data_IF_416816414453
#
_entry.id   IF_416816414453
#
_cell.length_a   1.000
_cell.length_b   1.000
_cell.length_c   1.000
_cell.angle_alpha   90.00
_cell.angle_beta   90.00
_cell.angle_gamma   90.00
#
_symmetry.space_group_name_H-M   'P 1'
#
loop_
_entity.id
_entity.type
_entity.pdbx_description
1 polymer ?
#
# COMPACT_ATOMS: atom_id res chain seq x y z
N UNK A 1 -19.27 -37.94 32.23
CA UNK A 1 -18.41 -37.94 30.37
C UNK A 1 -17.81 -36.78 30.27
N UNK A 2 -16.24 -36.42 29.86
CA UNK A 2 -15.96 -35.27 29.98
C UNK A 2 -15.46 -35.57 28.47
N UNK A 3 -16.38 -34.19 27.38
CA UNK A 3 -16.18 -33.66 26.47
C UNK A 3 -14.63 -33.15 26.32
N UNK A 4 -13.40 -34.37 25.77
CA UNK A 4 -11.89 -33.84 25.37
C UNK A 4 -11.83 -33.06 24.21
N UNK A 5 -11.94 -31.85 24.58
CA UNK A 5 -11.39 -30.35 23.37
C UNK A 5 -9.88 -30.76 22.64
N UNK A 6 -9.74 -31.49 21.63
CA UNK A 6 -8.30 -31.91 20.93
C UNK A 6 -8.19 -30.81 20.28
N UNK A 7 -7.10 -30.09 21.13
CA UNK A 7 -6.16 -29.05 19.83
C UNK A 7 -5.13 -29.55 19.56
N UNK A 8 -5.34 -29.42 18.27
CA UNK A 8 -3.79 -29.72 17.15
C UNK A 8 -3.42 -28.03 17.73
N UNK A 9 -1.92 -28.39 17.91
CA UNK A 9 -1.26 -27.50 17.71
C UNK A 9 -0.62 -27.60 16.40
N UNK A 10 0.14 -26.90 15.18
CA UNK A 10 0.70 -27.26 13.87
C UNK A 10 2.21 -26.28 14.73
N UNK A 11 3.12 -27.08 14.97
CA UNK A 11 4.63 -26.47 15.11
C UNK A 11 5.31 -25.94 14.06
N UNK A 12 4.97 -24.54 13.72
CA UNK A 12 5.22 -24.08 12.07
C UNK A 12 7.10 -23.88 12.98
N UNK A 13 7.77 -24.49 12.43
CA UNK A 13 9.33 -24.18 12.45
C UNK A 13 9.67 -23.07 11.70
N UNK A 14 9.76 -22.11 11.61
CA UNK A 14 10.61 -21.16 10.54
C UNK A 14 10.84 -19.95 11.34
N UNK A 15 12.53 -19.56 11.35
CA UNK A 15 13.09 -18.70 12.18
C UNK A 15 11.87 -17.34 11.87
N UNK A 16 10.98 -17.44 12.24
CA UNK A 16 9.93 -15.75 12.48
C UNK A 16 10.76 -14.37 13.21
N UNK A 17 11.28 -13.51 12.52
CA UNK A 17 11.78 -12.07 13.23
C UNK A 17 10.49 -11.89 13.87
N UNK A 18 10.49 -11.76 15.25
CA UNK A 18 9.40 -11.55 16.22
C UNK A 18 10.03 -9.93 16.54
N UNK A 19 8.73 -9.12 16.31
CA UNK A 19 8.55 -7.55 16.36
C UNK A 19 7.93 -7.91 17.74
N UNK A 20 8.84 -7.11 18.72
CA UNK A 20 8.70 -7.00 20.36
C UNK A 20 7.36 -6.13 20.11
N UNK A 21 6.47 -5.73 20.91
CA UNK A 21 5.44 -4.89 21.03
C UNK A 21 4.13 -5.13 19.63
N UNK A 22 4.33 -5.69 18.44
CA UNK A 22 3.55 -5.02 17.49
C UNK A 22 2.15 -5.61 17.81
N UNK A 23 1.62 -5.60 17.17
CA UNK A 23 0.16 -5.55 16.62
C UNK A 23 -0.73 -6.70 15.24
N UNK A 24 -0.71 -8.30 15.86
CA UNK A 24 -0.86 -8.78 14.30
C UNK A 24 -2.08 -8.39 13.45
N UNK A 25 -1.72 -7.87 12.20
CA UNK A 25 -2.63 -7.14 11.36
C UNK A 25 -2.68 -8.49 9.69
N UNK A 26 -4.10 -8.44 9.72
CA UNK A 26 -4.33 -9.12 8.05
C UNK A 26 -5.65 -8.10 7.24
N UNK A 27 -5.35 -8.46 5.85
CA UNK A 27 -6.23 -8.05 4.87
C UNK A 27 -6.68 -9.01 4.02
N UNK A 28 -8.21 -9.55 4.13
CA UNK A 28 -8.45 -11.16 3.64
C UNK A 28 -9.69 -10.98 2.76
N UNK A 29 -9.46 -11.42 1.14
CA UNK A 29 -10.54 -11.08 0.63
C UNK A 29 -10.85 -12.26 0.16
N UNK A 30 -12.15 -12.94 0.91
CA UNK A 30 -12.61 -14.49 0.50
C UNK A 30 -12.56 -14.43 -1.01
N UNK A 31 -13.64 -13.71 -1.41
CA UNK A 31 -13.98 -14.23 -3.02
C UNK A 31 -15.18 -15.14 -2.99
N UNK A 32 -15.68 -15.35 -2.23
CA UNK A 32 -16.54 -16.63 -2.51
C UNK A 32 -18.06 -15.84 -2.57
N UNK A 33 -18.08 -14.40 -2.39
CA UNK A 33 -19.59 -13.66 -2.64
C UNK A 33 -19.40 -12.32 -2.94
N UNK A 34 -18.47 -11.82 -2.88
CA UNK A 34 -18.24 -10.15 -3.27
C UNK A 34 -17.14 -9.91 -3.25
N UNK A 35 -16.72 -8.54 -3.54
CA UNK A 35 -15.59 -7.79 -3.60
C UNK A 35 -14.17 -7.31 -2.48
N UNK A 36 -14.69 -7.67 -1.08
CA UNK A 36 -14.49 -7.28 -0.17
C UNK A 36 -13.43 -7.49 1.07
N UNK A 37 -12.31 -6.81 1.60
CA UNK A 37 -11.63 -7.34 2.82
C UNK A 37 -12.19 -7.45 3.71
N UNK A 38 -11.73 -8.12 4.46
CA UNK A 38 -12.06 -8.71 6.02
C UNK A 38 -10.74 -7.70 6.87
N UNK A 39 -10.93 -6.83 7.55
CA UNK A 39 -9.53 -6.11 7.48
C UNK A 39 -9.43 -6.54 9.68
N UNK A 40 -8.82 -6.80 10.20
CA UNK A 40 -7.98 -7.06 11.30
C UNK A 40 -6.63 -6.12 11.62
N UNK A 41 -6.64 -5.91 12.75
CA UNK A 41 -5.32 -4.87 13.11
C UNK A 41 -5.36 -3.60 12.78
N UNK A 42 -4.62 -2.63 12.77
CA UNK A 42 -4.49 -1.18 12.84
C UNK A 42 -3.92 -0.92 10.81
N UNK A 43 -4.30 -1.40 9.77
CA UNK A 43 -4.78 -1.50 8.33
C UNK A 43 -5.46 -0.82 7.81
N UNK A 44 -5.25 -0.39 6.20
CA UNK A 44 -6.43 -0.62 5.34
C UNK A 44 -6.62 -1.45 4.46
N UNK A 45 -7.66 -1.78 3.86
CA UNK A 45 -7.35 -2.63 2.67
C UNK A 45 -8.82 -1.91 1.74
N UNK A 46 -8.00 -1.94 0.47
CA UNK A 46 -9.40 -1.50 -0.52
C UNK A 46 -9.88 -2.90 -0.90
N UNK A 47 -11.34 -2.40 -1.45
CA UNK A 47 -12.25 -3.69 -2.14
C UNK A 47 -11.39 -3.60 -3.23
N UNK A 48 -11.84 -5.06 -4.10
CA UNK A 48 -11.17 -5.22 -5.25
C UNK A 48 -11.53 -4.71 -6.27
N UNK A 49 -10.04 -3.83 -7.45
CA UNK A 49 -10.29 -3.50 -8.27
C UNK A 49 -9.95 -4.15 -9.60
N UNK A 50 -10.27 -3.68 -10.80
CA UNK A 50 -10.69 -4.74 -12.11
C UNK A 50 -10.04 -3.50 -13.30
N UNK A 51 -9.21 -4.22 -13.96
CA UNK A 51 -8.70 -3.54 -15.02
C UNK A 51 -8.89 -4.05 -16.24
N UNK A 52 -9.90 -3.96 -17.48
CA UNK A 52 -10.34 -4.77 -18.47
C UNK A 52 -10.32 -6.15 -18.34
N UNK A 53 -11.13 -6.41 -16.83
CA UNK A 53 -11.67 -7.40 -16.08
C UNK A 53 -12.99 -7.21 -15.14
N UNK A 54 -13.77 -7.95 -15.20
CA UNK A 54 -14.28 -8.44 -14.47
C UNK A 54 -15.47 -9.14 -13.33
N UNK A 55 -15.48 -9.39 -12.60
CA UNK A 55 -15.99 -11.01 -11.55
C UNK A 55 -17.24 -10.94 -12.44
N UNK A 56 -17.44 -12.01 -13.30
CA UNK A 56 -18.39 -12.84 -13.73
C UNK A 56 -19.50 -13.43 -12.73
N UNK A 57 -19.36 -14.14 -11.95
CA UNK A 57 -19.45 -15.24 -10.99
C UNK A 57 -18.79 -15.92 -9.61
N UNK A 58 -19.85 -16.00 -8.32
CA UNK A 58 -18.94 -17.30 -7.68
C UNK A 58 -19.43 -18.29 -7.46
N UNK A 59 -18.92 -19.25 -7.81
CA UNK A 59 -19.43 -20.49 -8.10
C UNK A 59 -18.23 -21.52 -7.23
N UNK A 60 -18.91 -22.54 -7.11
CA UNK A 60 -18.94 -23.81 -6.08
C UNK A 60 -17.22 -24.74 -7.16
N UNK A 61 -15.96 -25.50 -6.99
CA UNK A 61 -15.54 -26.66 -7.67
C UNK A 61 -16.80 -27.03 -8.35
N UNK A 62 -16.60 -27.18 -9.81
CA UNK A 62 -16.49 -28.42 -10.50
C UNK A 62 -16.11 -27.56 -11.83
N UNK A 63 -15.42 -26.83 -11.81
CA UNK A 63 -14.55 -25.92 -12.30
C UNK A 63 -13.95 -24.69 -12.15
N UNK A 64 -12.37 -25.21 -11.53
CA UNK A 64 -11.79 -25.86 -10.90
C UNK A 64 -12.33 -27.29 -9.92
N UNK A 65 -11.61 -28.11 -10.90
CA UNK A 65 -12.27 -29.10 -10.09
C UNK A 65 -11.18 -29.50 -9.16
N UNK A 66 -9.88 -29.33 -8.96
CA UNK A 66 -8.58 -29.79 -8.25
C UNK A 66 -8.14 -28.42 -7.53
N UNK A 67 -7.89 -28.75 -6.35
CA UNK A 67 -6.83 -28.12 -5.28
C UNK A 67 -5.87 -28.32 -5.20
N UNK A 68 -4.36 -28.15 -5.43
CA UNK A 68 -3.02 -28.79 -5.44
C UNK A 68 -2.63 -29.16 -3.62
N UNK A 69 -2.97 -28.49 -2.47
CA UNK A 69 -2.61 -28.94 -1.71
C UNK A 69 -4.06 -29.37 -0.73
N UNK A 70 -4.81 -29.54 -0.78
CA UNK A 70 -6.18 -30.50 -0.74
C UNK A 70 -6.79 -30.01 1.10
N UNK A 71 -6.52 -29.03 1.08
CA UNK A 71 -6.64 -28.07 2.68
C UNK A 71 -7.95 -27.21 2.34
N UNK A 72 -8.69 -26.96 1.03
CA UNK A 72 -9.83 -26.55 0.84
C UNK A 72 -10.93 -27.15 0.46
N UNK A 73 -12.15 -26.77 1.60
CA UNK A 73 -13.47 -27.29 1.13
C UNK A 73 -14.03 -27.76 -0.11
N UNK A 74 -14.44 -28.60 -0.67
CA UNK A 74 -15.18 -28.40 -2.02
C UNK A 74 -15.74 -28.18 -2.23
N UNK A 75 -16.50 -27.76 -1.35
CA UNK A 75 -17.90 -26.94 -1.84
C UNK A 75 -17.63 -25.37 -1.67
N UNK A 76 -16.36 -24.95 -1.35
CA UNK A 76 -15.88 -23.33 -1.28
C UNK A 76 -16.13 -22.98 -2.72
N UNK A 77 -16.54 -21.88 -2.50
CA UNK A 77 -17.22 -20.86 -4.01
C UNK A 77 -15.71 -20.40 -4.62
N UNK A 78 -15.08 -20.15 -6.00
CA UNK A 78 -13.90 -19.46 -6.45
C UNK A 78 -15.07 -17.79 -6.63
N UNK A 79 -14.42 -16.83 -6.75
CA UNK A 79 -14.34 -15.85 -7.66
C UNK A 79 -14.14 -16.15 -9.35
N UNK A 80 -14.59 -16.01 -10.31
CA UNK A 80 -14.66 -16.28 -11.64
C UNK A 80 -14.63 -14.91 -12.61
N UNK A 81 -13.23 -14.32 -13.21
CA UNK A 81 -13.51 -13.55 -13.76
C UNK A 81 -13.18 -13.46 -14.81
N UNK A 82 -13.98 -12.73 -15.95
CA UNK A 82 -13.26 -12.71 -17.64
C UNK A 82 -12.93 -11.25 -17.47
N UNK A 83 -12.40 -11.49 -19.37
CA UNK A 83 -11.99 -10.20 -19.77
C UNK A 83 -13.53 -9.24 -20.09
N UNK A 84 -13.14 -8.08 -20.15
CA UNK A 84 -14.69 -7.36 -20.56
C UNK A 84 -14.59 -7.25 -22.18
N UNK A 85 -15.67 -7.46 -22.57
CA UNK A 85 -16.35 -7.96 -23.77
C UNK A 85 -16.75 -9.79 -24.03
N UNK A 86 -16.23 -10.55 -22.96
CA UNK A 86 -15.80 -11.69 -22.68
C UNK A 86 -14.85 -12.71 -24.20
N UNK A 87 -14.84 -12.14 -24.87
CA UNK A 87 -13.67 -12.96 -25.55
C UNK A 87 -12.21 -12.39 -25.33
N UNK A 88 -11.16 -13.81 -25.40
CA UNK A 88 -10.10 -13.47 -25.10
C UNK A 88 -9.34 -13.01 -26.57
N UNK A 89 -8.07 -12.45 -26.62
CA UNK A 89 -7.67 -12.17 -27.66
C UNK A 89 -6.58 -13.14 -27.99
N UNK A 90 -6.54 -12.96 -29.88
CA UNK A 90 -5.77 -14.21 -30.45
C UNK A 90 -4.29 -13.80 -30.08
N UNK A 91 -3.70 -15.14 -30.54
CA UNK A 91 -2.35 -14.97 -29.93
C UNK A 91 -1.45 -14.40 -28.63
N UNK A 92 -2.45 -14.22 -27.93
CA UNK A 92 -1.97 -13.89 -26.73
C UNK A 92 -0.69 -14.61 -25.53
N UNK A 93 0.54 -14.52 -26.25
CA UNK A 93 1.40 -14.93 -25.30
C UNK A 93 2.18 -15.17 -24.43
N UNK A 94 1.90 -14.02 -23.92
CA UNK A 94 2.63 -12.88 -22.52
C UNK A 94 1.39 -12.21 -22.05
N UNK A 95 2.33 -11.85 -20.63
CA UNK A 95 0.87 -10.48 -19.61
C UNK A 95 0.82 -9.44 -20.78
N UNK A 96 -0.56 -9.16 -20.76
CA UNK A 96 -0.93 -7.46 -21.09
C UNK A 96 -1.06 -6.64 -19.41
N UNK A 97 -0.27 -5.87 -19.50
CA UNK A 97 -0.18 -5.48 -18.56
C UNK A 97 -1.21 -4.37 -17.77
N UNK A 98 -1.92 -4.00 -19.05
CA UNK A 98 -3.30 -2.91 -18.75
C UNK A 98 -4.18 -3.73 -18.41
N UNK A 99 -4.33 -5.20 -18.51
CA UNK A 99 -5.42 -6.03 -17.69
C UNK A 99 -4.93 -6.87 -16.61
N UNK A 100 -5.68 -6.67 -15.11
CA UNK A 100 -5.43 -7.02 -13.99
C UNK A 100 -6.44 -6.87 -13.16
N UNK A 101 -6.20 -7.92 -11.70
CA UNK A 101 -7.05 -7.89 -10.71
C UNK A 101 -6.69 -7.46 -9.86
N UNK A 102 -6.64 -6.29 -9.03
CA UNK A 102 -6.02 -5.85 -7.70
C UNK A 102 -6.30 -5.97 -6.50
N UNK A 103 -5.39 -5.88 -5.64
CA UNK A 103 -5.87 -5.64 -4.28
C UNK A 103 -4.63 -4.94 -3.85
N UNK A 104 -5.47 -4.06 -2.54
CA UNK A 104 -4.30 -3.26 -1.89
C UNK A 104 -4.73 -3.30 -0.33
N UNK A 105 -3.50 -3.05 0.07
CA UNK A 105 -3.30 -2.52 1.45
C UNK A 105 -2.49 -1.29 1.27
N UNK A 106 -2.56 -0.43 3.01
CA UNK A 106 -1.92 0.49 3.19
C UNK A 106 -2.02 0.72 4.72
N UNK A 107 -0.77 0.99 5.24
CA UNK A 107 -0.19 0.93 6.81
C UNK A 107 -0.64 2.53 6.96
N UNK A 108 -1.07 2.33 8.30
CA UNK A 108 -2.22 3.78 9.25
C UNK A 108 -0.40 4.70 9.03
N UNK A 109 -1.46 6.09 9.46
CA UNK A 109 0.04 7.15 9.74
C UNK A 109 0.49 6.79 10.74
N UNK A 110 1.40 7.16 10.90
CA UNK A 110 2.66 6.78 12.12
C UNK A 110 3.14 5.23 12.09
N UNK A 111 2.79 4.14 11.63
CA UNK A 111 3.09 2.63 12.29
C UNK A 111 3.77 2.57 10.63
N UNK A 112 4.30 1.22 11.01
CA UNK A 112 4.81 0.74 10.27
C UNK A 112 4.32 -1.31 10.06
N UNK A 113 3.61 -1.23 9.22
CA UNK A 113 3.52 -2.79 8.29
C UNK A 113 4.27 -3.47 8.20
N UNK A 114 4.98 -4.57 8.85
CA UNK A 114 5.99 -5.39 8.43
C UNK A 114 5.16 -6.70 7.88
N UNK A 115 4.64 -6.49 6.48
CA UNK A 115 4.56 -8.12 5.92
C UNK A 115 5.18 -8.85 6.13
N UNK A 116 4.35 -10.11 6.27
CA UNK A 116 5.35 -11.28 6.58
C UNK A 116 4.47 -12.37 5.80
N UNK A 117 3.68 -12.75 4.95
CA UNK A 117 2.99 -13.04 4.15
C UNK A 117 2.15 -12.34 2.89
N UNK A 118 2.18 -13.28 1.84
CA UNK A 118 1.18 -12.94 0.89
C UNK A 118 0.16 -13.92 0.39
N UNK A 119 -0.33 -14.46 0.54
CA UNK A 119 -1.03 -15.54 0.15
C UNK A 119 -2.48 -15.56 -0.97
N UNK A 120 -2.49 -16.17 -1.88
CA UNK A 120 -4.03 -16.84 -2.45
C UNK A 120 -3.56 -17.90 -3.26
N UNK A 121 -4.85 -18.28 -3.59
CA UNK A 121 -5.03 -19.91 -4.83
C UNK A 121 -5.46 -18.68 -6.37
N UNK A 122 -5.03 -19.04 -7.19
CA UNK A 122 -5.22 -18.72 -8.45
C UNK A 122 -4.87 -20.28 -9.45
N UNK A 123 -6.02 -20.12 -10.31
CA UNK A 123 -6.28 -20.27 -11.29
C UNK A 123 -7.15 -20.89 -12.63
N UNK A 124 -7.60 -21.44 -13.14
CA UNK A 124 -8.48 -21.47 -14.84
C UNK A 124 -9.57 -22.33 -14.96
N UNK A 125 -10.99 -21.58 -15.27
CA UNK A 125 -11.41 -22.44 -15.52
C UNK A 125 -12.24 -22.29 -16.97
N UNK A 126 -12.57 -23.55 -17.24
CA UNK A 126 -13.04 -23.48 -18.77
C UNK A 126 -12.06 -24.17 -20.16
N UNK A 127 -11.16 -24.54 -20.33
CA UNK A 127 -9.82 -24.61 -21.16
C UNK A 127 -8.91 -24.72 -20.82
N UNK A 128 -7.99 -24.94 -21.88
CA UNK A 128 -6.60 -24.81 -21.54
C UNK A 128 -5.57 -24.66 -21.90
N UNK A 129 -6.04 -23.12 -22.02
CA UNK A 129 -5.39 -21.87 -22.67
C UNK A 129 -5.22 -21.20 -21.48
N UNK A 130 -5.40 -21.19 -20.12
CA UNK A 130 -5.30 -19.89 -19.10
C UNK A 130 -3.80 -19.45 -18.36
N UNK A 131 -3.37 -19.09 -18.29
CA UNK A 131 -1.88 -18.20 -18.18
C UNK A 131 -2.34 -17.75 -16.74
N UNK A 132 -1.23 -16.83 -16.04
CA UNK A 132 -1.29 -15.96 -14.92
C UNK A 132 0.02 -15.58 -14.37
N UNK A 133 0.72 -14.32 -13.77
CA UNK A 133 1.58 -14.00 -13.48
C UNK A 133 0.62 -13.28 -12.13
N UNK A 134 1.29 -13.03 -11.07
CA UNK A 134 1.18 -12.52 -10.04
C UNK A 134 2.46 -11.75 -9.43
N UNK A 135 2.21 -10.74 -9.05
CA UNK A 135 3.15 -9.32 -8.83
C UNK A 135 2.84 -8.30 -7.56
N UNK A 136 3.87 -7.66 -6.82
CA UNK A 136 2.93 -6.92 -5.79
C UNK A 136 4.02 -5.76 -5.49
N UNK A 137 3.95 -4.42 -5.43
CA UNK A 137 4.97 -3.37 -5.63
C UNK A 137 3.96 -1.86 -4.86
N UNK A 138 4.69 -1.36 -4.45
CA UNK A 138 4.40 -0.18 -3.76
C UNK A 138 4.04 1.06 -4.79
N UNK A 139 4.52 0.84 -5.88
CA UNK A 139 4.91 1.76 -7.15
C UNK A 139 3.20 1.86 -7.88
N UNK A 140 2.29 2.32 -7.93
CA UNK A 140 0.94 2.16 -8.60
C UNK A 140 0.86 1.66 -9.99
N UNK A 141 2.04 2.31 -10.69
CA UNK A 141 2.48 2.29 -11.44
C UNK A 141 3.67 0.93 -12.09
N UNK A 142 3.92 0.17 -10.94
CA UNK A 142 4.83 -1.11 -11.40
C UNK A 142 6.19 -0.73 -12.33
N UNK A 143 6.82 -0.21 -12.13
CA UNK A 143 7.53 0.24 -12.85
C UNK A 143 8.66 -0.74 -11.91
N UNK A 144 8.36 -0.85 -10.53
CA UNK A 144 9.35 -1.57 -9.57
C UNK A 144 8.48 -2.42 -9.16
N UNK A 145 8.83 -4.02 -8.87
CA UNK A 145 7.49 -4.96 -8.50
C UNK A 145 8.13 -6.47 -8.16
N UNK A 146 7.70 -7.05 -7.33
CA UNK A 146 8.67 -8.25 -6.91
C UNK A 146 7.63 -9.14 -7.36
N UNK A 147 7.73 -10.20 -8.40
CA UNK A 147 6.97 -11.15 -8.82
C UNK A 147 6.88 -12.29 -8.09
N UNK A 148 5.51 -13.04 -7.76
CA UNK A 148 5.33 -13.66 -6.67
C UNK A 148 4.91 -15.12 -7.55
N UNK A 149 4.36 -15.03 -8.80
CA UNK A 149 4.37 -16.23 -9.48
C UNK A 149 4.22 -15.73 -10.78
N UNK A 150 4.85 -17.35 -11.26
CA UNK A 150 4.65 -17.00 -12.84
C UNK A 150 3.86 -18.07 -13.45
N UNK A 151 2.84 -18.54 -14.14
CA UNK A 151 2.09 -19.52 -14.26
C UNK A 151 2.06 -19.30 -16.50
N UNK A 152 3.06 -19.33 -17.16
CA UNK A 152 2.81 -18.97 -18.79
C UNK A 152 2.07 -20.49 -18.92
N UNK A 153 1.96 -21.74 -18.80
CA UNK A 153 1.24 -22.86 -19.43
C UNK A 153 -0.09 -23.07 -18.90
N UNK A 154 -0.80 -23.57 -19.31
CA UNK A 154 -1.93 -24.03 -18.76
C UNK A 154 -2.36 -24.28 -17.26
N UNK A 155 -3.06 -23.79 -16.18
CA UNK A 155 -3.74 -23.52 -15.62
C UNK A 155 -4.94 -24.15 -14.99
N UNK A 156 -5.79 -24.30 -16.44
CA UNK A 156 -7.01 -25.08 -16.43
C UNK A 156 -7.23 -26.02 -15.15
N UNK A 157 -8.67 -25.71 -14.88
CA UNK A 157 -9.48 -26.78 -14.13
C UNK A 157 -8.65 -26.83 -12.61
N UNK A 158 -7.20 -26.40 -12.03
CA UNK A 158 -6.74 -26.59 -11.04
C UNK A 158 -6.64 -24.98 -10.20
N UNK A 159 -6.03 -25.31 -9.32
CA UNK A 159 -6.45 -23.88 -8.31
C UNK A 159 -4.78 -24.21 -7.65
N UNK A 160 -4.21 -23.33 -7.62
CA UNK A 160 -2.67 -23.17 -7.35
C UNK A 160 -2.70 -22.27 -6.44
N UNK A 161 -2.12 -23.18 -4.98
CA UNK A 161 -1.20 -21.89 -4.01
C UNK A 161 -0.50 -21.26 -4.17
N UNK A 162 -0.36 -20.08 -3.93
CA UNK A 162 0.25 -19.10 -4.36
C UNK A 162 0.85 -18.03 -3.26
N UNK A 163 2.54 -18.18 -2.72
CA UNK A 163 3.09 -17.63 -1.64
C UNK A 163 3.83 -16.71 -1.81
N UNK A 164 4.06 -15.85 -0.89
CA UNK A 164 5.21 -14.77 -0.68
C UNK A 164 5.46 -14.92 0.62
N UNK A 165 6.75 -15.24 1.03
CA UNK A 165 7.35 -15.23 2.76
C UNK A 165 8.41 -14.14 2.68
N UNK A 166 8.36 -13.18 2.35
CA UNK A 166 9.69 -12.74 1.96
C UNK A 166 9.29 -11.23 3.35
N UNK A 167 9.45 -10.59 4.15
CA UNK A 167 9.04 -9.16 4.47
C UNK A 167 9.41 -7.97 3.66
N UNK A 168 8.15 -7.39 3.72
CA UNK A 168 7.81 -6.34 3.42
C UNK A 168 7.19 -5.37 4.14
N UNK A 169 7.99 -4.22 3.91
CA UNK A 169 8.10 -3.19 5.38
C UNK A 169 6.79 -1.71 4.43
N UNK A 170 6.18 -1.18 5.20
CA UNK A 170 4.77 -0.38 4.48
C UNK A 170 5.40 0.57 5.97
N UNK A 171 5.61 2.19 5.53
CA UNK A 171 5.65 3.05 6.72
C UNK A 171 4.52 3.72 6.12
N UNK A 172 3.94 4.53 7.38
CA UNK A 172 2.65 5.49 7.42
C UNK A 172 2.26 5.30 6.05
N UNK A 173 1.40 5.36 5.67
CA UNK A 173 0.35 5.48 4.62
C UNK A 173 1.14 5.17 3.10
N UNK A 174 2.18 4.57 3.04
CA UNK A 174 2.50 3.64 1.80
C UNK A 174 1.65 2.71 1.82
N UNK A 175 1.37 2.18 0.55
CA UNK A 175 0.12 1.14 0.17
C UNK A 175 1.05 -0.06 -0.87
N UNK A 176 0.44 -1.35 -0.43
CA UNK A 176 1.37 -2.62 -1.12
C UNK A 176 -0.21 -2.43 -2.21
N UNK A 177 0.41 -2.95 -3.67
CA UNK A 177 -0.59 -3.22 -4.79
C UNK A 177 -0.18 -4.54 -4.78
N UNK A 178 -0.89 -5.44 -4.52
CA UNK A 178 -1.19 -6.94 -5.55
C UNK A 178 -1.81 -7.00 -6.64
N UNK A 179 -1.37 -7.47 -7.84
CA UNK A 179 -2.06 -7.35 -8.95
C UNK A 179 -1.69 -9.39 -9.44
N UNK A 180 -2.45 -9.49 -10.32
CA UNK A 180 -3.01 -11.06 -10.59
C UNK A 180 -3.59 -10.62 -12.10
N UNK A 181 -1.97 -10.76 -13.56
CA UNK A 181 -2.48 -10.57 -14.44
C UNK A 181 -2.77 -11.82 -15.12
N UNK A 182 -3.62 -11.96 -15.88
CA UNK A 182 -4.01 -13.07 -16.11
C UNK A 182 -3.90 -13.00 -17.82
N UNK A 183 -3.69 -14.21 -18.94
CA UNK A 183 -3.54 -14.26 -20.46
C UNK A 183 -4.22 -15.53 -20.72
N UNK A 184 -5.02 -15.91 -21.65
CA UNK A 184 -5.08 -16.95 -22.76
C UNK A 184 -4.47 -16.88 -23.78
N UNK A 185 -3.98 -17.94 -23.93
CA UNK A 185 -3.25 -18.84 -25.34
C UNK A 185 -3.48 -18.70 -26.47
N UNK A 186 -5.03 -18.54 -26.41
CA UNK A 186 -5.35 -19.06 -27.29
C UNK A 186 -6.77 -17.77 -27.66
N UNK A 187 -7.64 -17.73 -29.07
CA UNK A 187 -8.44 -16.80 -29.37
C UNK A 187 -9.85 -18.10 -28.57
N UNK A 188 -10.75 -17.60 -27.33
CA UNK A 188 -11.68 -18.15 -26.83
C UNK A 188 -12.99 -17.24 -25.64
N UNK A 189 -13.86 -17.31 -25.59
CA UNK A 189 -14.70 -16.81 -25.03
C UNK A 189 -14.67 -17.99 -24.02
N UNK A 190 -15.90 -16.92 -22.84
CA UNK A 190 -16.05 -17.75 -21.28
C UNK A 190 -15.46 -18.12 -20.70
N UNK A 191 -14.00 -18.00 -20.61
CA UNK A 191 -12.45 -18.64 -20.09
C UNK A 191 -12.49 -17.78 -18.89
N UNK A 192 -12.08 -18.21 -17.91
CA UNK A 192 -11.94 -17.30 -16.33
C UNK A 192 -10.87 -17.65 -15.97
N UNK A 193 -10.34 -16.39 -15.18
CA UNK A 193 -9.36 -17.08 -13.82
C UNK A 193 -9.78 -17.38 -12.58
N UNK A 194 -9.89 -18.06 -12.11
CA UNK A 194 -10.21 -18.45 -11.02
C UNK A 194 -9.29 -17.76 -9.61
N UNK A 195 -10.11 -16.99 -8.63
CA UNK A 195 -9.16 -16.53 -7.69
C UNK A 195 -10.30 -16.59 -6.44
N UNK A 196 -9.63 -17.11 -4.70
CA UNK A 196 -9.89 -17.62 -3.76
C UNK A 196 -9.12 -17.18 -2.48
N UNK A 197 -9.27 -16.70 -1.63
CA UNK A 197 -8.58 -16.24 -0.12
C UNK A 197 -7.51 -15.57 -0.07
N UNK A 198 -7.24 -14.55 -0.80
CA UNK A 198 -6.56 -13.38 -0.84
C UNK A 198 -5.89 -12.85 0.52
N UNK A 199 -4.73 -13.19 0.84
CA UNK A 199 -4.16 -12.92 2.18
C UNK A 199 -3.44 -12.21 2.06
N UNK A 200 -2.71 -10.96 3.11
CA UNK A 200 -1.79 -10.05 3.31
C UNK A 200 -1.97 -9.79 4.75
N UNK A 201 -0.79 -10.32 5.09
CA UNK A 201 -0.46 -10.16 6.55
C UNK A 201 0.41 -9.88 7.31
N UNK A 202 0.81 -9.35 8.76
CA UNK A 202 2.08 -9.15 9.66
C UNK A 202 1.98 -8.68 10.54
N UNK A 203 2.34 -7.90 10.81
CA UNK A 203 2.85 -7.35 12.32
C UNK A 203 2.87 -6.42 12.22
N UNK A 204 1.85 -4.88 12.78
CA UNK A 204 1.99 -3.77 12.88
C UNK A 204 2.69 -3.19 14.41
N UNK A 205 3.78 -2.23 13.92
CA UNK A 205 4.58 -1.75 14.86
C UNK A 205 3.73 -0.05 14.86
N UNK A 206 3.80 0.34 16.26
CA UNK A 206 4.12 1.83 16.36
C UNK A 206 5.11 1.98 15.36
N UNK A 207 5.02 2.68 13.87
CA UNK A 207 6.19 3.12 13.28
C UNK A 207 7.18 3.95 14.70
N UNK A 208 8.18 3.57 15.33
CA UNK A 208 8.76 4.25 15.91
C UNK A 208 8.64 5.50 14.98
N UNK A 209 8.13 6.83 16.20
CA UNK A 209 8.23 8.23 15.81
C UNK A 209 9.60 8.08 16.13
N UNK A 210 10.65 6.88 15.10
CA UNK A 210 11.59 7.97 15.22
C UNK A 210 11.72 8.87 13.97
N UNK A 211 11.55 9.88 14.90
CA UNK A 211 11.98 11.09 14.58
C UNK A 211 11.44 11.74 13.55
N UNK A 212 10.34 12.37 13.45
CA UNK A 212 11.24 13.21 12.50
C UNK A 212 12.01 12.83 12.33
N UNK A 213 12.25 12.32 11.06
CA UNK A 213 13.37 12.06 10.25
C UNK A 213 13.90 13.56 10.21
N UNK A 214 14.68 13.62 11.17
CA UNK A 214 16.52 13.93 10.82
C UNK A 214 17.07 13.35 9.92
N UNK A 215 16.16 13.51 8.83
CA UNK A 215 17.42 13.56 7.62
C UNK A 215 18.42 14.43 8.28
N UNK A 216 19.38 13.90 8.59
CA UNK A 216 20.76 14.73 9.30
C UNK A 216 21.09 15.91 8.21
N UNK A 217 20.18 16.89 7.87
CA UNK A 217 20.49 17.44 7.01
C UNK A 217 19.62 18.87 6.74
N UNK A 218 18.37 19.27 8.04
CA UNK A 218 18.14 20.52 8.24
C UNK A 218 18.67 21.38 9.58
N UNK A 219 19.86 21.65 10.02
CA UNK A 219 19.69 22.43 11.24
C UNK A 219 18.13 23.19 11.75
N UNK A 220 17.80 22.76 12.96
CA UNK A 220 16.25 23.54 13.35
C UNK A 220 15.93 25.01 12.79
N UNK A 221 15.28 25.38 12.18
CA UNK A 221 14.72 26.71 11.88
C UNK A 221 14.40 27.39 12.88
N UNK A 222 14.87 27.98 13.21
CA UNK A 222 14.26 29.08 13.72
C UNK A 222 14.17 30.63 13.51
N UNK A 223 12.96 31.26 14.17
CA UNK A 223 13.05 32.34 14.18
C UNK A 223 13.85 33.99 15.27
N UNK A 224 14.19 34.42 15.05
CA UNK A 224 15.30 35.61 15.84
C UNK A 224 14.52 37.24 15.33
N UNK A 225 13.88 37.78 16.35
CA UNK A 225 13.39 36.97 17.66
C UNK A 225 12.09 36.54 17.57
N UNK A 226 11.94 35.55 18.51
CA UNK A 226 10.74 34.53 18.34
C UNK A 226 9.20 35.16 19.03
N UNK A 227 9.35 36.76 19.52
CA UNK A 227 8.79 37.64 20.09
C UNK A 227 9.20 38.73 19.68
N UNK A 228 8.34 39.27 18.96
CA UNK A 228 8.81 41.03 18.40
C UNK A 228 7.69 41.67 18.04
N UNK A 229 7.61 43.25 18.30
CA UNK A 229 6.64 43.89 17.86
C UNK A 229 6.55 44.38 16.02
N UNK A 230 7.70 44.27 15.59
CA UNK A 230 7.61 44.04 13.93
C UNK A 230 8.25 43.58 13.05
N UNK A 231 9.17 42.40 13.19
CA UNK A 231 9.37 42.02 12.10
C UNK A 231 10.65 40.60 12.96
N UNK A 232 10.44 39.37 12.40
CA UNK A 232 11.51 38.44 12.61
C UNK A 232 12.29 37.99 11.74
N UNK A 233 13.56 37.41 11.73
CA UNK A 233 14.03 37.17 10.78
C UNK A 233 14.16 35.40 10.99
N UNK A 234 13.51 34.39 9.58
CA UNK A 234 13.79 32.92 10.29
C UNK A 234 14.98 32.62 9.50
N UNK A 235 15.80 31.74 10.08
CA UNK A 235 17.19 31.36 10.13
C UNK A 235 16.92 29.70 9.30
N UNK A 236 17.47 28.99 8.31
CA UNK A 236 17.53 28.06 7.72
C UNK A 236 18.50 27.78 7.30
N UNK A 237 18.93 26.30 7.01
CA UNK A 237 19.93 25.90 6.18
C UNK A 237 19.76 24.35 5.35
N UNK A 238 19.84 24.88 4.25
CA UNK A 238 19.36 23.69 3.03
C UNK A 238 20.45 22.61 2.45
N UNK A 239 20.06 21.54 2.70
CA UNK A 239 21.28 20.63 2.47
C UNK A 239 21.39 20.14 1.13
N UNK A 240 20.27 20.92 0.54
CA UNK A 240 20.36 20.40 -1.46
C UNK A 240 19.45 21.76 -1.79
N UNK A 241 19.42 22.03 -3.09
CA UNK A 241 19.18 23.14 -3.88
C UNK A 241 17.91 22.88 -4.23
N UNK A 242 16.96 23.84 -4.18
CA UNK A 242 15.55 23.10 -4.14
C UNK A 242 14.44 24.37 -4.04
N UNK A 243 13.25 24.17 -4.24
CA UNK A 243 12.16 25.14 -3.55
C UNK A 243 11.87 25.42 -2.35
N UNK A 244 12.22 26.37 -1.68
CA UNK A 244 11.73 26.85 -0.28
C UNK A 244 10.24 27.46 -0.42
N UNK A 245 9.62 27.07 0.09
CA UNK A 245 7.99 27.68 0.47
C UNK A 245 8.51 28.17 2.27
N UNK A 246 7.88 29.75 2.06
CA UNK A 246 7.46 29.93 3.69
C UNK A 246 6.40 30.57 3.42
N UNK A 247 5.43 29.80 4.44
CA UNK A 247 3.60 30.59 4.77
C UNK A 247 3.68 30.97 5.90
N UNK A 248 3.45 32.27 6.56
CA UNK A 248 3.22 32.28 7.76
C UNK A 248 1.41 32.07 8.28
N UNK A 249 1.05 31.66 8.74
CA UNK A 249 -0.38 31.35 9.51
C UNK A 249 -1.04 32.08 10.51
N UNK A 250 -2.88 32.57 10.85
CA UNK A 250 -2.62 32.77 11.94
C UNK A 250 -3.20 31.70 12.73
N UNK A 251 -3.44 32.10 14.12
CA UNK A 251 -4.06 30.52 14.64
C UNK A 251 -5.15 29.83 14.57
N UNK A 252 -5.89 30.86 13.95
CA UNK A 252 -6.89 30.26 13.09
C UNK A 252 -6.92 29.59 11.87
N UNK A 253 -5.47 29.44 11.38
CA UNK A 253 -5.05 28.21 10.27
C UNK A 253 -4.91 29.28 8.88
N UNK A 254 -5.71 30.76 8.95
CA UNK A 254 -5.49 31.93 7.92
C UNK A 254 -3.92 32.01 7.27
N UNK A 255 -3.65 31.66 5.74
CA UNK A 255 -2.28 32.06 5.21
C UNK A 255 -2.66 33.77 4.87
N UNK A 256 -1.31 34.05 5.84
CA UNK A 256 -1.10 35.57 6.11
C UNK A 256 -0.24 36.16 4.88
N UNK A 257 0.80 35.55 4.94
CA UNK A 257 2.06 35.94 4.32
C UNK A 257 2.78 34.73 3.16
N UNK A 258 2.58 34.58 2.05
CA UNK A 258 3.40 33.52 1.04
C UNK A 258 5.04 33.73 0.52
N UNK A 259 6.07 33.09 1.00
CA UNK A 259 7.38 33.27 -0.41
C UNK A 259 7.80 32.22 -0.54
N UNK A 260 8.15 31.95 -1.86
CA UNK A 260 8.21 30.29 -2.87
C UNK A 260 9.27 31.18 -3.61
N UNK A 261 10.57 31.03 -3.38
CA UNK A 261 11.76 30.66 -4.31
C UNK A 261 12.58 29.60 -4.46
N UNK A 262 12.85 29.18 -5.41
CA UNK A 262 14.30 28.51 -5.69
C UNK A 262 15.69 29.08 -5.25
N UNK A 263 16.24 28.04 -3.93
CA UNK A 263 17.74 28.30 -3.20
C UNK A 263 18.59 27.49 -3.51
N UNK A 264 19.34 27.96 -3.56
CA UNK A 264 21.19 27.06 -3.48
C UNK A 264 21.63 26.32 -1.94
N UNK A 265 22.10 24.94 -1.55
CA UNK A 265 22.14 24.67 -1.16
C UNK A 265 23.23 25.73 -0.20
N UNK A 266 23.11 25.82 1.36
CA UNK A 266 23.67 26.36 2.23
C UNK A 266 23.02 27.42 3.70
N UNK A 267 23.18 28.11 4.39
CA UNK A 267 22.10 28.59 5.14
C UNK A 267 21.59 29.83 4.73
N UNK A 268 20.37 30.23 4.86
CA UNK A 268 19.52 30.91 4.22
C UNK A 268 18.54 31.69 5.71
N UNK A 269 18.62 33.24 5.34
CA UNK A 269 17.55 33.98 6.18
C UNK A 269 16.31 34.91 5.54
N UNK A 270 15.18 34.71 5.97
CA UNK A 270 14.16 35.20 5.75
C UNK A 270 13.81 36.30 6.36
N UNK A 271 13.74 37.37 6.21
CA UNK A 271 12.79 38.47 7.05
C UNK A 271 11.16 38.27 6.55
N UNK A 272 10.64 38.40 7.83
CA UNK A 272 9.35 37.91 8.28
C UNK A 272 9.31 39.68 8.36
N UNK A 273 8.24 40.34 7.89
CA UNK A 273 7.61 41.68 8.47
C UNK A 273 5.65 41.23 9.10
N UNK A 274 5.92 41.69 10.37
CA UNK A 274 4.90 41.82 10.95
C UNK A 274 3.78 43.54 11.51
N UNK A 275 4.05 44.00 10.78
CA UNK A 275 3.82 45.49 11.18
C UNK A 275 2.24 45.63 10.76
N UNK A 276 1.85 44.98 9.64
CA UNK A 276 0.62 45.36 9.08
C UNK A 276 -0.51 44.02 10.19
N UNK A 277 0.17 43.48 10.91
CA UNK A 277 -0.61 42.57 11.66
C UNK A 277 -0.98 43.13 13.06
N UNK A 278 -1.94 41.82 13.49
CA UNK A 278 -2.35 42.19 15.38
C UNK A 278 -1.84 41.49 15.91
N UNK A 279 -1.56 42.15 17.25
CA UNK A 279 -0.92 41.35 18.36
C UNK A 279 -1.88 39.63 18.34
N UNK A 280 -0.73 38.68 18.45
CA UNK A 280 -1.13 37.31 18.58
C UNK A 280 0.10 36.27 18.18
N UNK A 281 -0.32 34.96 18.35
CA UNK A 281 0.41 34.22 17.90
C UNK A 281 0.52 33.56 16.61
N UNK A 282 1.54 33.58 15.62
CA UNK A 282 1.53 32.90 14.32
C UNK A 282 2.07 31.97 14.14
N UNK A 283 2.13 31.00 13.51
CA UNK A 283 3.00 29.51 12.79
C UNK A 283 3.43 30.17 11.72
N UNK A 284 4.61 30.47 11.21
CA UNK A 284 5.62 30.15 10.39
C UNK A 284 5.75 28.80 9.69
N UNK A 285 5.29 28.49 8.65
CA UNK A 285 5.39 27.25 7.57
C UNK A 285 6.59 26.97 6.91
N UNK A 286 7.53 26.17 7.15
CA UNK A 286 8.60 26.22 5.76
C UNK A 286 8.93 24.93 5.51
N UNK A 287 8.82 24.99 4.14
CA UNK A 287 8.74 24.00 3.04
C UNK A 287 10.00 23.71 2.11
N UNK A 288 10.76 22.43 2.30
CA UNK A 288 11.94 22.45 1.13
C UNK A 288 11.60 20.99 0.69
N UNK A 289 11.37 21.11 -0.41
CA UNK A 289 11.49 19.44 -1.49
C UNK A 289 10.48 18.51 -0.12
N UNK A 290 10.55 17.55 0.04
CA UNK A 290 9.72 16.73 1.15
C UNK A 290 10.08 17.07 2.65
N UNK A 291 10.32 17.80 3.23
CA UNK A 291 10.59 18.56 4.67
C UNK A 291 9.83 19.43 4.89
N UNK A 292 9.15 19.14 6.14
CA UNK A 292 8.22 20.78 6.85
C UNK A 292 8.75 20.90 8.40
N UNK A 293 8.82 22.56 8.32
CA UNK A 293 9.22 22.67 9.78
C UNK A 293 8.22 23.73 10.14
N UNK A 294 7.21 23.87 11.70
CA UNK A 294 6.62 25.00 11.92
C UNK A 294 7.09 25.68 12.71
N UNK A 295 7.22 26.67 12.89
CA UNK A 295 7.83 27.80 14.13
C UNK A 295 7.15 28.21 14.45
N UNK A 296 6.93 28.84 15.55
CA UNK A 296 6.31 29.80 16.62
C UNK A 296 6.84 31.48 16.30
N UNK A 297 5.81 32.13 16.22
CA UNK A 297 6.65 33.57 16.27
C UNK A 297 5.18 34.43 17.23
N UNK A 298 5.22 35.24 18.54
CA UNK A 298 4.87 35.80 18.64
C UNK A 298 5.01 37.29 18.49
N UNK A 299 3.49 38.23 18.07
CA UNK A 299 3.80 39.63 18.13
C UNK A 299 3.22 40.22 19.12
N UNK A 300 3.92 40.93 20.01
CA UNK A 300 3.25 42.08 20.69
C UNK A 300 3.21 43.32 20.75
#
# INVERSE_FOLDING_TARGET
VSNGTSTKTATLTGEGVSFEGGVEAQAYWQLNQDTKAVVTGPILAAEEVFSQMYADRYAKPGNPTTWIDGLVDPETKTQRNIIEGDDWPENEIDVNYSRYIEFSVTANAGTTFNIDSIGLYAGGSGGNGMCFRVMCSKDPGFGEYTLISNRPSNVSNTMYPISLKEIIELQGEETLYLRVYPWYSSKSNRKSICLYGVTVKGVVTEGEITSIRTVDSMKKAYCTPAITADRTTLHYELSESGLVDITLYSIEGRAMLNYSKNQETGIHTHEIDLRGFSDGVYLCKLVTGTQMQTIRIVKK
#
